data_IF_573388828172
#
_entry.id   IF_573388828172
#
_cell.length_a   1.000
_cell.length_b   1.000
_cell.length_c   1.000
_cell.angle_alpha   90.00
_cell.angle_beta   90.00
_cell.angle_gamma   90.00
#
_symmetry.space_group_name_H-M   'P 1'
#
loop_
_entity.id
_entity.type
_entity.pdbx_description
1 polymer ?
#
# COMPACT_ATOMS: atom_id res chain seq x y z
N UNK A 1 3.96 -3.93 9.41
CA UNK A 1 3.23 -4.69 9.83
C UNK A 1 3.30 -5.69 11.17
N UNK A 2 4.26 -5.99 11.52
CA UNK A 2 4.38 -6.29 12.92
C UNK A 2 4.72 -5.82 14.07
N UNK A 3 4.65 -4.52 14.04
CA UNK A 3 3.99 -3.33 14.78
C UNK A 3 2.41 -3.29 15.33
N UNK A 4 2.09 -3.57 14.02
CA UNK A 4 0.55 -3.19 13.97
C UNK A 4 -0.06 -4.69 14.90
N UNK A 5 0.14 -5.43 14.49
CA UNK A 5 0.11 -6.83 15.23
C UNK A 5 0.62 -6.78 16.81
N UNK A 6 1.67 -5.91 16.98
CA UNK A 6 1.80 -6.39 18.21
C UNK A 6 1.48 -5.25 19.12
N UNK A 7 1.05 -3.84 18.64
CA UNK A 7 -0.48 -2.86 19.19
C UNK A 7 -1.99 -3.43 19.28
N UNK A 8 -2.16 -4.08 18.51
CA UNK A 8 -3.65 -5.57 18.59
C UNK A 8 -3.13 -6.44 19.74
N UNK A 9 -1.84 -7.00 19.87
CA UNK A 9 -1.91 -8.27 21.01
C UNK A 9 -1.71 -7.33 22.16
N UNK A 10 -1.72 -6.40 22.46
CA UNK A 10 -1.27 -5.33 23.72
C UNK A 10 -3.10 -4.78 23.90
N UNK A 11 -3.52 -4.38 22.98
CA UNK A 11 -5.16 -3.43 23.20
C UNK A 11 -6.04 -4.56 23.26
N UNK A 12 -6.40 -4.79 24.14
CA UNK A 12 -7.48 -5.39 24.40
C UNK A 12 -8.92 -5.66 23.55
N UNK A 13 -9.23 -4.01 23.57
CA UNK A 13 -10.40 -3.59 22.76
C UNK A 13 -10.36 -3.71 21.51
N UNK A 14 -9.57 -3.95 21.04
CA UNK A 14 -8.78 -4.32 19.49
C UNK A 14 -9.30 -6.25 19.00
N UNK A 15 -11.07 -6.12 18.51
CA UNK A 15 -11.07 -7.70 18.40
C UNK A 15 -12.12 -7.62 17.14
N UNK A 16 -12.17 -8.40 16.60
CA UNK A 16 -12.40 -9.20 15.19
C UNK A 16 -11.63 -8.72 13.85
N UNK A 17 -12.19 -8.62 13.09
CA UNK A 17 -11.33 -8.10 11.33
C UNK A 17 -11.08 -7.20 11.43
N UNK A 18 -9.17 -6.59 11.32
CA UNK A 18 -8.83 -5.75 11.22
C UNK A 18 -7.86 -5.34 10.04
N UNK A 19 -8.31 -4.76 9.47
CA UNK A 19 -7.32 -4.26 8.24
C UNK A 19 -5.94 -3.98 8.84
N UNK A 20 -4.86 -3.99 7.89
CA UNK A 20 -3.68 -4.03 7.92
C UNK A 20 -3.09 -3.29 6.96
N UNK A 21 -3.45 -1.98 7.12
CA UNK A 21 -2.61 -1.41 5.75
C UNK A 21 -2.41 0.56 5.99
N UNK A 22 -1.49 1.29 5.77
CA UNK A 22 -1.71 2.38 5.67
C UNK A 22 -2.74 3.36 6.03
N UNK A 23 -3.20 3.91 6.37
CA UNK A 23 -3.90 5.10 6.64
C UNK A 23 -4.39 6.01 5.64
N UNK A 24 -3.51 6.49 4.63
CA UNK A 24 -3.50 7.07 3.44
C UNK A 24 -3.71 5.98 2.11
N UNK A 25 -4.76 5.98 1.66
CA UNK A 25 -4.81 5.17 0.78
C UNK A 25 -4.25 5.63 -0.73
N UNK A 26 -3.58 4.55 -1.82
CA UNK A 26 -2.78 4.94 -2.94
C UNK A 26 -3.45 4.16 -3.72
N UNK A 27 -3.49 4.37 -4.55
CA UNK A 27 -3.58 4.06 -6.75
C UNK A 27 -2.35 3.62 -6.85
N UNK A 28 -1.90 2.62 -7.76
CA UNK A 28 -0.85 2.07 -8.26
C UNK A 28 -0.45 3.28 -9.03
N UNK A 29 -0.57 4.59 -9.49
CA UNK A 29 -1.08 5.42 -10.27
C UNK A 29 0.38 6.34 -9.24
N UNK A 30 0.18 6.19 -8.26
CA UNK A 30 0.56 7.05 -7.17
C UNK A 30 1.92 6.26 -6.48
N UNK A 31 1.60 4.92 -6.63
CA UNK A 31 3.27 4.39 -6.03
C UNK A 31 3.79 4.15 -7.17
N UNK A 32 3.45 4.00 -8.66
CA UNK A 32 4.35 3.98 -9.32
C UNK A 32 5.51 5.90 -9.68
N UNK A 33 4.34 6.59 -9.44
CA UNK A 33 4.74 7.93 -9.15
C UNK A 33 5.88 8.13 -8.26
N UNK A 34 5.51 7.68 -6.99
CA UNK A 34 6.36 7.58 -5.89
C UNK A 34 7.79 7.03 -5.88
N UNK A 35 7.35 5.48 -6.75
CA UNK A 35 9.25 4.98 -7.03
C UNK A 35 9.80 6.19 -8.41
N UNK A 36 9.21 5.82 -9.02
CA UNK A 36 10.14 6.90 -10.45
C UNK A 36 10.84 8.53 -9.91
N UNK A 37 9.93 8.78 -9.46
CA UNK A 37 10.57 10.18 -8.42
C UNK A 37 11.62 10.00 -7.66
N UNK A 38 11.84 9.50 -6.87
CA UNK A 38 13.01 8.90 -5.69
C UNK A 38 13.82 8.38 -6.63
N UNK A 39 13.68 7.44 -7.69
CA UNK A 39 14.86 6.79 -8.30
C UNK A 39 15.46 7.62 -9.36
N UNK A 40 15.07 8.51 -9.66
CA UNK A 40 14.69 9.65 -10.59
C UNK A 40 14.81 8.73 -12.40
N UNK A 41 13.44 8.21 -12.34
CA UNK A 41 13.18 7.81 -13.61
C UNK A 41 11.89 8.22 -14.13
N UNK A 42 11.94 8.49 -15.11
CA UNK A 42 10.63 9.18 -15.37
C UNK A 42 9.43 8.29 -15.92
N UNK A 43 8.16 8.46 -15.53
CA UNK A 43 6.80 7.72 -15.32
C UNK A 43 5.82 8.27 -16.63
N UNK A 44 5.88 7.93 -17.65
CA UNK A 44 5.52 8.62 -19.00
C UNK A 44 4.57 7.89 -19.22
N UNK A 45 4.95 6.70 -19.50
CA UNK A 45 4.17 5.85 -20.60
C UNK A 45 3.12 4.52 -19.01
N UNK A 46 2.20 4.80 -19.44
CA UNK A 46 0.84 3.77 -18.86
C UNK A 46 1.07 2.21 -19.22
N UNK A 47 1.25 1.27 -18.52
CA UNK A 47 1.22 -0.17 -18.49
C UNK A 47 -0.19 -0.66 -19.37
N UNK A 48 -0.36 -0.61 -21.01
CA UNK A 48 -1.93 -0.95 -21.23
C UNK A 48 -2.78 -2.69 -20.51
N UNK A 49 -3.85 -2.55 -20.48
CA UNK A 49 -4.64 -3.26 -19.66
C UNK A 49 -4.52 -4.50 -20.56
N UNK A 50 -4.83 -4.39 -22.18
CA UNK A 50 -4.56 -6.01 -22.86
C UNK A 50 -3.46 -6.53 -22.87
N UNK A 51 -2.05 -5.36 -22.42
CA UNK A 51 -0.27 -6.29 -22.47
C UNK A 51 -0.36 -7.13 -20.88
N UNK A 52 -1.59 -6.81 -19.73
CA UNK A 52 -1.92 -7.21 -18.60
C UNK A 52 -1.97 -8.78 -19.27
N UNK A 53 -3.31 -8.93 -20.11
CA UNK A 53 -3.73 -9.86 -20.28
C UNK A 53 -2.89 -10.99 -20.91
N UNK A 54 -2.16 -10.95 -22.06
CA UNK A 54 -1.26 -11.04 -23.24
C UNK A 54 -0.23 -11.58 -21.97
N UNK A 55 0.08 -10.97 -21.34
CA UNK A 55 1.61 -11.56 -20.58
C UNK A 55 1.28 -12.28 -19.22
N UNK A 56 0.03 -12.05 -18.38
CA UNK A 56 -0.01 -12.03 -17.06
C UNK A 56 -1.35 -13.01 -16.92
N UNK A 57 -2.42 -13.30 -18.32
CA UNK A 57 -3.62 -13.98 -18.29
C UNK A 57 -4.45 -13.34 -17.31
N UNK A 58 -5.88 -13.83 -16.94
CA UNK A 58 -7.05 -13.66 -16.17
C UNK A 58 -6.15 -13.03 -14.33
N UNK A 59 -5.18 -14.39 -13.84
CA UNK A 59 -4.55 -13.70 -12.47
C UNK A 59 -3.85 -12.46 -12.86
N UNK A 60 -3.69 -11.74 -13.42
CA UNK A 60 -3.04 -10.46 -14.11
C UNK A 60 -4.14 -9.06 -14.24
N UNK A 61 -4.99 -9.50 -13.95
CA UNK A 61 -6.21 -8.50 -14.71
C UNK A 61 -6.47 -8.55 -13.42
N UNK A 62 -7.08 -9.42 -12.43
CA UNK A 62 -7.25 -9.12 -10.99
C UNK A 62 -5.96 -8.65 -10.16
N UNK A 63 -4.71 -8.94 -10.17
CA UNK A 63 -3.91 -8.68 -9.56
C UNK A 63 -3.22 -7.12 -9.45
N UNK A 64 -2.85 -7.03 -10.86
CA UNK A 64 -2.68 -5.87 -11.10
C UNK A 64 -3.35 -4.47 -12.00
N UNK A 65 -4.91 -4.98 -12.41
CA UNK A 65 -5.83 -3.89 -12.53
C UNK A 65 -6.87 -3.90 -11.54
N UNK A 66 -7.03 -5.19 -10.58
CA UNK A 66 -7.98 -4.93 -9.65
C UNK A 66 -7.43 -3.89 -8.21
N UNK A 67 -8.21 -3.27 -7.08
CA UNK A 67 -7.79 -2.29 -6.28
C UNK A 67 -9.05 -2.62 -5.08
N UNK A 68 -8.29 -2.72 -4.20
CA UNK A 68 -9.35 -2.23 -2.72
C UNK A 68 -8.90 -1.29 -1.83
N UNK A 69 -10.22 -0.44 -1.90
CA UNK A 69 -9.64 1.01 -0.90
C UNK A 69 -10.16 0.64 0.34
N UNK A 70 -9.63 -0.14 0.96
CA UNK A 70 -9.81 -0.14 2.63
C UNK A 70 -8.72 0.36 3.24
N UNK A 71 -9.99 1.10 4.44
CA UNK A 71 -9.37 1.87 5.21
C UNK A 71 -9.18 0.71 6.37
N UNK A 72 -7.93 1.35 7.44
CA UNK A 72 -7.82 0.64 8.74
C UNK A 72 -8.05 1.49 9.71
N UNK A 73 -9.60 1.51 10.06
CA UNK A 73 -10.43 2.24 10.84
C UNK A 73 -9.93 1.98 12.57
N UNK A 74 -10.24 0.63 12.60
CA UNK A 74 -10.21 -0.46 14.23
C UNK A 74 -8.24 0.55 14.67
N UNK A 75 -6.95 0.11 13.69
CA UNK A 75 -6.19 1.08 14.07
C UNK A 75 -5.71 2.25 14.35
N UNK A 76 -6.51 3.34 13.38
CA UNK A 76 -6.54 4.83 13.59
C UNK A 76 -7.39 4.90 14.96
N UNK A 77 -8.58 4.79 14.62
CA UNK A 77 -9.44 4.96 16.18
C UNK A 77 -8.41 4.41 17.71
N UNK A 78 -7.80 3.63 17.41
CA UNK A 78 -7.21 2.92 18.64
C UNK A 78 -5.82 3.86 19.08
N UNK A 79 -5.05 4.94 18.24
CA UNK A 79 -4.13 5.52 18.21
C UNK A 79 -2.56 4.34 18.04
N UNK A 80 -2.90 3.87 17.12
CA UNK A 80 -1.78 3.12 16.15
C UNK A 80 -1.08 3.98 15.62
N UNK A 81 0.44 4.39 15.81
CA UNK A 81 1.19 5.28 15.24
C UNK A 81 1.81 4.47 13.87
N UNK A 82 1.44 4.97 12.45
CA UNK A 82 2.13 4.59 11.37
C UNK A 82 3.63 5.10 11.34
N UNK A 83 4.85 4.10 10.94
CA UNK A 83 5.64 5.21 10.67
C UNK A 83 5.74 5.77 9.14
N UNK A 84 4.93 4.88 8.32
CA UNK A 84 4.97 5.08 7.08
C UNK A 84 3.26 5.71 6.35
N UNK A 85 2.64 6.57 6.91
CA UNK A 85 1.50 6.82 6.71
C UNK A 85 1.38 7.03 4.96
N UNK A 86 1.82 7.54 3.90
CA UNK A 86 1.94 7.91 2.56
C UNK A 86 2.52 6.87 2.25
N UNK A 87 2.04 6.61 0.60
CA UNK A 87 2.63 5.54 -0.36
C UNK A 87 4.43 5.86 -0.55
N UNK A 88 4.46 7.10 -0.78
CA UNK A 88 5.86 8.01 -0.41
C UNK A 88 6.41 7.47 0.71
N UNK A 89 6.32 7.78 1.83
CA UNK A 89 7.09 7.60 2.88
C UNK A 89 8.04 6.09 2.70
N UNK A 90 6.78 5.24 2.27
CA UNK A 90 6.95 3.65 2.27
C UNK A 90 8.14 3.62 1.05
N UNK A 91 7.88 3.84 0.06
CA UNK A 91 9.10 3.77 -0.84
C UNK A 91 10.08 4.56 -0.80
N UNK A 92 10.62 5.49 0.18
CA UNK A 92 11.58 6.27 0.41
C UNK A 92 12.04 5.70 1.59
N UNK A 93 11.83 5.06 2.29
CA UNK A 93 12.12 3.85 3.83
C UNK A 93 12.91 3.07 2.63
N UNK A 94 11.68 2.08 1.76
CA UNK A 94 11.90 1.09 0.94
C UNK A 94 13.05 1.34 0.51
N UNK A 95 13.17 2.33 -0.95
CA UNK A 95 14.38 2.65 -1.91
C UNK A 95 16.05 2.97 -0.64
N UNK A 96 15.92 3.87 0.10
CA UNK A 96 16.62 4.54 0.63
C UNK A 96 17.22 4.34 2.20
N UNK A 97 16.50 3.77 2.93
CA UNK A 97 16.47 3.40 4.22
C UNK A 97 16.15 4.43 5.25
N UNK A 98 15.55 5.33 4.49
CA UNK A 98 15.45 6.97 5.23
C UNK A 98 14.07 6.91 5.59
#
# INVERSE_FOLDING_TARGET
MSRAILHILQTSELNGVININAPIPATNKDFTLAMGTIMNRPVVIPFPKFAVQLLFGEMGEEILLGGTKATPKKLVDSGFQFLDPTVNDAVRFAITGE
#
